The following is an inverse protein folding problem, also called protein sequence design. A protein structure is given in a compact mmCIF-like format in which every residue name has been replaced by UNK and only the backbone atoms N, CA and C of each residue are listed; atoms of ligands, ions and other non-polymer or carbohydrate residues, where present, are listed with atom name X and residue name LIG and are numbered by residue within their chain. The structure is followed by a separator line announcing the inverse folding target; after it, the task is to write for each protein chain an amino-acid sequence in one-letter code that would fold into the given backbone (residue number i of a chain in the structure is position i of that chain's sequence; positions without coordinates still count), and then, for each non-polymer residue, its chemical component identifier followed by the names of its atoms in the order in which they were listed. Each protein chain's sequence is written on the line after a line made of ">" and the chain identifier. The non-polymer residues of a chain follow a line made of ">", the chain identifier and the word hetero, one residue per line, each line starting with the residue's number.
data_IF_903678499563
#
_entry.id   IF_903678499563
#
_cell.length_a   1.000
_cell.length_b   1.000
_cell.length_c   1.000
_cell.angle_alpha   90.00
_cell.angle_beta   90.00
_cell.angle_gamma   90.00
#
_symmetry.space_group_name_H-M   'P 1'
#
loop_
_entity.id
_entity.type
_entity.pdbx_description
1 polymer ?
#
# COMPACT_ATOMS: atom_id res chain seq x y z
N UNK A 1 -17.59 -12.93 21.77
CA UNK A 1 -16.09 -13.23 21.27
C UNK A 1 -16.03 -11.58 20.44
N UNK A 2 -15.26 -11.02 20.77
CA UNK A 2 -15.15 -9.86 20.03
C UNK A 2 -14.18 -9.78 18.55
N UNK A 3 -15.19 -8.95 17.55
CA UNK A 3 -14.33 -9.37 16.14
C UNK A 3 -13.01 -8.42 16.14
N UNK A 4 -12.16 -8.93 15.45
CA UNK A 4 -11.33 -8.13 15.27
C UNK A 4 -11.46 -6.94 14.01
N UNK A 5 -10.97 -5.95 14.11
CA UNK A 5 -10.90 -5.21 12.62
C UNK A 5 -9.72 -5.09 11.90
N UNK A 6 -9.83 -5.49 10.61
CA UNK A 6 -9.21 -5.46 9.83
C UNK A 6 -8.01 -4.35 9.40
N UNK A 7 -6.74 -4.65 9.40
CA UNK A 7 -6.05 -3.66 9.58
C UNK A 7 -5.44 -3.53 8.05
N UNK A 8 -4.84 -2.19 7.76
CA UNK A 8 -4.64 -2.11 6.55
C UNK A 8 -3.19 -1.44 6.21
N UNK A 9 -2.07 -1.74 5.92
CA UNK A 9 -0.88 -1.85 5.65
C UNK A 9 -0.58 -0.40 4.36
N UNK A 10 -0.32 0.36 4.20
CA UNK A 10 0.11 0.91 2.80
C UNK A 10 1.97 0.92 2.45
N UNK A 11 2.12 0.33 1.39
CA UNK A 11 3.22 0.50 0.65
C UNK A 11 3.57 1.21 -0.48
N UNK A 12 4.21 2.19 -0.34
CA UNK A 12 4.55 2.97 -1.29
C UNK A 12 5.47 2.60 -2.42
N UNK A 13 5.19 2.81 -3.18
CA UNK A 13 5.87 1.69 -4.34
C UNK A 13 5.23 0.46 -4.56
N UNK A 14 5.58 -0.23 -5.98
CA UNK A 14 4.91 -1.30 -5.67
C UNK A 14 6.09 -2.72 -6.47
N UNK A 15 7.06 -1.90 -6.76
CA UNK A 15 7.91 -2.02 -8.02
C UNK A 15 8.66 -4.28 -6.91
N UNK A 16 9.75 -3.91 -7.36
CA UNK A 16 9.57 -5.81 -7.50
C UNK A 16 10.48 -5.98 -5.54
N UNK A 17 10.96 -4.57 -5.67
CA UNK A 17 12.01 -4.81 -4.24
C UNK A 17 11.00 -4.40 -2.62
N UNK A 18 9.76 -4.08 -3.42
CA UNK A 18 8.75 -4.56 -2.59
C UNK A 18 7.80 -5.54 -2.25
N UNK A 19 7.76 -6.36 -2.94
CA UNK A 19 7.24 -7.51 -3.37
C UNK A 19 7.28 -8.70 -1.68
N UNK A 20 8.55 -8.50 -1.23
CA UNK A 20 8.66 -9.42 0.05
C UNK A 20 7.83 -8.94 0.93
N UNK A 21 8.16 -7.53 1.49
CA UNK A 21 7.09 -7.11 2.02
C UNK A 21 5.51 -6.58 2.01
N UNK A 22 5.00 -6.91 0.84
CA UNK A 22 3.88 -6.86 0.49
C UNK A 22 3.26 -8.64 1.05
N UNK A 23 4.23 -9.50 0.05
CA UNK A 23 3.87 -10.72 0.99
C UNK A 23 4.07 -11.64 2.64
N UNK A 24 4.93 -10.62 3.04
CA UNK A 24 5.11 -10.40 4.29
C UNK A 24 4.01 -10.11 4.91
N UNK A 25 3.14 -9.17 4.61
CA UNK A 25 2.41 -8.54 5.63
C UNK A 25 1.26 -8.88 5.26
N UNK A 26 0.68 -9.49 3.83
CA UNK A 26 -0.63 -10.38 3.96
C UNK A 26 -0.50 -11.92 4.14
N UNK A 27 0.65 -12.37 4.30
CA UNK A 27 0.98 -13.67 5.20
C UNK A 27 0.90 -13.44 6.88
N UNK A 28 0.69 -11.99 7.63
CA UNK A 28 0.69 -11.81 9.20
C UNK A 28 -1.39 -11.18 8.67
N UNK A 29 -2.30 -11.56 7.78
CA UNK A 29 -3.39 -11.26 7.55
C UNK A 29 -3.35 -9.20 7.79
N UNK A 30 -2.61 -8.64 7.05
CA UNK A 30 -2.78 -7.30 7.04
C UNK A 30 -3.46 -7.29 5.26
N UNK A 31 -4.44 -6.51 5.08
CA UNK A 31 -4.66 -6.19 3.99
C UNK A 31 -4.06 -4.98 3.49
N UNK A 32 -3.33 -4.91 2.12
CA UNK A 32 -2.25 -4.32 1.98
C UNK A 32 -2.44 -3.21 0.48
N UNK A 33 -2.32 -1.80 0.93
CA UNK A 33 -2.84 -0.90 -0.32
C UNK A 33 -1.32 -0.41 -0.62
N UNK A 34 -1.00 -0.43 -1.80
CA UNK A 34 -0.28 -0.10 -2.74
C UNK A 34 -0.44 0.94 -3.58
N UNK A 35 0.55 1.56 -3.28
CA UNK A 35 1.34 2.96 -4.44
C UNK A 35 1.83 3.08 -5.54
N UNK A 36 1.76 3.22 -6.86
CA UNK A 36 2.67 3.32 -7.63
C UNK A 36 2.16 3.66 -9.22
N UNK A 37 2.69 4.77 -9.84
CA UNK A 37 2.88 5.11 -10.96
C UNK A 37 2.43 4.13 -12.31
N UNK A 38 2.89 2.83 -11.83
CA UNK A 38 2.79 2.00 -12.91
C UNK A 38 1.58 0.85 -12.44
N UNK A 39 0.39 0.73 -12.82
CA UNK A 39 -0.59 -0.08 -12.60
C UNK A 39 -0.15 -1.43 -12.58
N UNK A 40 0.73 -2.03 -13.43
CA UNK A 40 0.99 -3.30 -14.18
C UNK A 40 2.64 -3.77 -12.99
N UNK A 41 2.97 -2.69 -12.32
CA UNK A 41 3.81 -3.49 -11.22
C UNK A 41 3.77 -4.29 -10.51
N UNK A 42 4.78 -5.40 -10.11
CA UNK A 42 4.39 -6.44 -9.82
C UNK A 42 3.60 -6.54 -8.30
N UNK A 43 4.53 -5.49 -7.38
CA UNK A 43 3.60 -5.30 -6.01
C UNK A 43 1.77 -4.65 -5.97
N UNK A 44 1.80 -3.81 -7.40
CA UNK A 44 0.25 -3.50 -7.90
C UNK A 44 -0.47 -4.86 -8.16
N UNK A 45 -0.31 -5.62 -8.94
CA UNK A 45 -0.74 -6.55 -8.87
C UNK A 45 -0.83 -7.27 -7.81
N UNK A 46 -0.43 -7.63 -6.91
CA UNK A 46 -0.45 -8.43 -5.54
C UNK A 46 -1.45 -7.67 -4.71
N UNK A 47 -1.61 -6.03 -4.44
CA UNK A 47 -2.14 -5.57 -3.78
C UNK A 47 -3.43 -5.91 -3.36
N UNK A 48 -4.16 -5.91 -2.21
CA UNK A 48 -5.12 -5.57 -2.05
C UNK A 48 -6.37 -4.66 -2.15
N UNK A 49 -5.69 -3.16 -2.83
CA UNK A 49 -6.00 -2.60 -3.10
C UNK A 49 -4.85 -1.53 -3.80
N UNK A 50 -4.77 -1.88 -5.16
CA UNK A 50 -3.86 -0.69 -5.79
C UNK A 50 -4.32 0.44 -6.16
N UNK A 51 -3.37 1.65 -5.94
CA UNK A 51 -3.88 3.02 -6.24
C UNK A 51 -2.65 3.65 -7.07
N UNK A 52 -3.00 3.76 -8.47
CA UNK A 52 -2.17 4.45 -9.47
C UNK A 52 -2.21 5.62 -9.39
N UNK A 53 -0.77 6.17 -8.70
CA UNK A 53 -0.35 7.44 -8.38
C UNK A 53 0.93 7.58 -8.53
N UNK A 54 1.73 8.91 -8.73
CA UNK A 54 3.05 8.68 -8.71
C UNK A 54 3.93 9.13 -7.37
N UNK A 55 4.78 8.17 -7.48
CA UNK A 55 5.73 8.31 -5.61
C UNK A 55 6.11 9.22 -5.67
N UNK A 56 6.37 10.22 -6.99
CA UNK A 56 7.37 11.22 -6.95
C UNK A 56 6.73 11.92 -6.42
N UNK A 57 5.16 12.49 -6.44
CA UNK A 57 3.97 13.34 -6.90
C UNK A 57 3.44 13.38 -5.30
N UNK A 58 4.20 14.15 -4.04
CA UNK A 58 3.77 13.92 -2.34
C UNK A 58 2.53 14.43 -2.28
N UNK A 59 1.80 14.82 -2.97
CA UNK A 59 0.96 15.77 -2.78
C UNK A 59 0.00 14.60 -3.63
N UNK A 60 -0.16 14.20 -4.31
CA UNK A 60 -1.13 13.25 -4.92
C UNK A 60 -1.01 11.87 -4.00
N UNK A 61 -0.12 11.37 -3.66
CA UNK A 61 0.26 10.32 -2.92
C UNK A 61 -0.50 10.10 -1.37
N UNK A 62 -0.01 11.46 -0.69
CA UNK A 62 -0.58 12.07 0.01
C UNK A 62 -2.14 11.87 0.45
N UNK A 63 -2.31 12.46 -0.60
CA UNK A 63 -4.27 12.56 -0.96
C UNK A 63 -4.95 11.36 -1.15
N UNK A 64 -4.02 10.84 -2.35
CA UNK A 64 -4.74 9.28 -2.01
C UNK A 64 -4.61 8.47 -0.72
N UNK A 65 -4.00 8.49 0.67
CA UNK A 65 -4.00 7.99 1.70
C UNK A 65 -4.48 8.59 1.98
N UNK A 66 -5.15 9.86 2.12
CA UNK A 66 -6.11 10.59 2.94
C UNK A 66 -7.52 10.07 3.00
N UNK A 67 -7.67 9.66 1.60
CA UNK A 67 -9.08 9.58 0.67
C UNK A 67 -9.01 7.64 1.07
N UNK A 68 -8.05 7.43 1.34
CA UNK A 68 -8.55 5.93 1.54
C UNK A 68 -8.28 5.49 3.12
N UNK A 69 -7.75 6.38 3.90
CA UNK A 69 -7.70 6.45 5.40
C UNK A 69 -9.37 6.96 6.11
N UNK A 70 -9.99 7.76 4.91
CA UNK A 70 -11.31 7.93 5.37
C UNK A 70 -12.31 7.06 5.11
N UNK A 71 -11.93 5.99 4.31
CA UNK A 71 -13.17 4.89 4.30
C UNK A 71 -12.48 3.74 4.61
N UNK A 72 -11.04 3.19 4.71
CA UNK A 72 -10.18 1.97 5.36
C UNK A 72 -9.66 2.65 6.07
N UNK A 73 -9.38 2.49 7.33
CA UNK A 73 -8.40 3.34 8.34
C UNK A 73 -7.04 2.65 7.62
N UNK A 74 -5.80 3.17 7.64
CA UNK A 74 -4.83 2.83 7.25
C UNK A 74 -4.24 3.01 8.97
N UNK A 75 -3.06 1.41 9.34
CA UNK A 75 -2.56 1.39 10.59
C UNK A 75 -1.60 1.38 10.35
N UNK A 76 -0.30 1.58 9.53
CA UNK A 76 0.61 1.62 9.23
C UNK A 76 1.01 2.72 7.32
N UNK A 77 1.97 3.00 7.63
CA UNK A 77 2.99 3.15 6.30
C UNK A 77 4.56 2.94 5.81
N UNK A 78 4.64 1.95 4.67
CA UNK A 78 6.03 1.71 4.82
C UNK A 78 6.37 1.70 3.33
N UNK A 79 7.34 2.26 3.21
CA UNK A 79 8.64 1.93 1.79
C UNK A 79 9.77 1.49 1.93
N UNK A 80 10.17 0.60 0.91
CA UNK A 80 11.33 -0.27 1.47
C UNK A 80 12.09 -0.02 -0.57
N UNK A 81 13.54 0.77 -0.26
CA UNK A 81 14.28 0.58 -1.77
C UNK A 81 13.41 1.61 -2.64
N UNK A 82 12.96 2.51 -2.36
CA UNK A 82 12.82 3.59 -3.24
C UNK A 82 13.53 4.73 -3.07
N UNK A 83 13.95 5.21 -4.26
CA UNK A 83 15.11 6.40 -4.50
C UNK A 83 13.55 7.58 -4.84
N UNK A 84 12.60 7.55 -4.25
CA UNK A 84 12.20 8.78 -4.34
C UNK A 84 12.11 10.01 -3.59
#
# INVERSE_FOLDING_TARGET
>A
MTKKRQRHLLVIGGGVFQVPVIKAAKSMGLKVVVTDYNGDAEGMLMADYPIEVSTRNINLTVNAAKQFHASCRLDGVMTVGTDA
#
